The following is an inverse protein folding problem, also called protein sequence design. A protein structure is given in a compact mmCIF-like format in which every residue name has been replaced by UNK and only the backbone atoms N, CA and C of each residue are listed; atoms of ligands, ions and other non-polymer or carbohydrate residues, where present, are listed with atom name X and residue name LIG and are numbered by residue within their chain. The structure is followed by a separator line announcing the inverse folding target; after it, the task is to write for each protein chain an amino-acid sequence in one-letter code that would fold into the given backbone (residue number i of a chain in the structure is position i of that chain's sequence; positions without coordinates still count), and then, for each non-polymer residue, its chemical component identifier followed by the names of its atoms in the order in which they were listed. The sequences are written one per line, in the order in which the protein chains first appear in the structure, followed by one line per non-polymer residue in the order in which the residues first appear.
data_IF_218145814055
#
_entry.id   IF_218145814055
#
_cell.length_a   1.000
_cell.length_b   1.000
_cell.length_c   1.000
_cell.angle_alpha   90.00
_cell.angle_beta   90.00
_cell.angle_gamma   90.00
#
_symmetry.space_group_name_H-M   'P 1'
#
loop_
_entity.id
_entity.type
_entity.pdbx_description
1 polymer ?
#
# COMPACT_ATOMS: atom_id res chain seq x y z
N UNK A 1 12.91 -5.74 -18.20
CA UNK A 1 11.93 -4.64 -18.19
C UNK A 1 11.97 -4.47 -16.98
N UNK A 2 12.46 -3.81 -16.15
CA UNK A 2 12.28 -3.65 -14.68
C UNK A 2 11.16 -2.77 -14.52
N UNK A 3 10.14 -2.85 -14.27
CA UNK A 3 8.64 -2.42 -13.63
C UNK A 3 9.26 -1.00 -12.86
N UNK A 4 9.10 0.12 -13.64
CA UNK A 4 9.69 2.01 -13.66
C UNK A 4 9.31 2.15 -11.85
N UNK A 5 8.01 1.31 -11.19
CA UNK A 5 7.29 1.83 -10.24
C UNK A 5 7.22 0.31 -9.30
N UNK A 6 8.10 1.32 -8.37
CA UNK A 6 8.57 0.72 -6.71
C UNK A 6 7.53 0.02 -5.51
N UNK A 7 6.08 0.35 -6.33
CA UNK A 7 5.02 -0.18 -6.35
C UNK A 7 3.89 -0.90 -6.66
N UNK A 8 3.58 -2.03 -6.23
CA UNK A 8 2.65 -2.90 -7.08
C UNK A 8 1.56 -3.54 -5.85
N UNK A 9 -0.05 -3.66 -6.23
CA UNK A 9 -0.40 -3.79 -5.55
C UNK A 9 -1.68 -4.57 -6.71
N UNK A 10 -2.35 -5.34 -6.38
CA UNK A 10 -3.77 -6.50 -6.89
C UNK A 10 -4.37 -6.32 -5.93
N UNK A 11 -5.92 -7.08 -6.60
CA UNK A 11 -7.10 -6.91 -5.82
C UNK A 11 -8.56 -6.08 -5.95
N UNK A 12 -8.95 -5.74 -5.23
CA UNK A 12 -10.45 -4.73 -5.37
C UNK A 12 -9.60 -3.42 -4.44
N UNK A 13 -8.96 -3.83 -3.62
CA UNK A 13 -8.18 -2.57 -2.97
C UNK A 13 -7.58 -1.97 -3.67
N UNK A 14 -6.43 -2.57 -4.31
CA UNK A 14 -5.67 -2.36 -5.01
C UNK A 14 -4.58 -0.97 -5.54
N UNK A 15 -6.21 -0.28 -6.03
CA UNK A 15 -5.86 1.18 -6.52
C UNK A 15 -5.85 2.04 -5.29
N UNK A 16 -6.81 1.66 -4.50
CA UNK A 16 -6.85 2.80 -3.27
C UNK A 16 -5.08 2.38 -2.25
N UNK A 17 -4.65 1.64 -2.30
CA UNK A 17 -3.61 1.09 -1.75
C UNK A 17 -2.48 1.53 -2.41
N UNK A 18 -2.00 1.57 -3.78
CA UNK A 18 -1.43 2.07 -4.80
C UNK A 18 -1.42 3.24 -4.85
N UNK A 19 -2.49 4.48 -4.70
CA UNK A 19 -2.38 5.81 -4.94
C UNK A 19 -1.85 6.36 -3.30
N UNK A 20 -2.45 5.03 -2.48
CA UNK A 20 -1.98 6.31 -1.19
C UNK A 20 -0.49 5.57 -0.56
N UNK A 21 0.18 4.56 -0.89
CA UNK A 21 1.71 4.33 -1.04
C UNK A 21 2.17 4.98 -2.19
N UNK A 22 2.01 5.73 -3.01
CA UNK A 22 2.72 6.34 -4.39
C UNK A 22 2.72 7.90 -3.59
N UNK A 23 1.62 8.31 -3.11
CA UNK A 23 1.70 9.44 -2.38
C UNK A 23 2.40 9.90 -0.70
N UNK A 24 2.34 8.54 0.07
CA UNK A 24 3.16 8.40 0.94
C UNK A 24 4.89 8.39 0.58
N UNK A 25 5.33 7.66 -0.65
CA UNK A 25 6.39 7.61 -0.83
C UNK A 25 7.07 8.67 -1.30
N UNK A 26 6.07 9.12 -2.14
CA UNK A 26 6.86 10.63 -2.48
C UNK A 26 7.07 11.74 -1.68
N UNK A 27 6.42 12.20 -0.45
CA UNK A 27 6.46 12.66 0.47
C UNK A 27 6.84 12.95 1.45
N UNK A 28 6.83 11.48 2.17
CA UNK A 28 7.38 11.18 3.49
C UNK A 28 8.80 10.64 3.63
N UNK A 29 9.26 10.56 4.76
CA UNK A 29 10.65 9.91 4.59
C UNK A 29 9.69 8.65 5.68
N UNK A 30 8.59 7.73 5.62
CA UNK A 30 8.40 6.99 6.23
C UNK A 30 9.22 5.65 5.62
N UNK A 31 9.22 4.47 6.41
CA UNK A 31 9.68 3.58 6.06
C UNK A 31 8.33 2.59 5.30
N UNK A 32 9.14 1.21 4.45
CA UNK A 32 8.11 0.50 3.37
C UNK A 32 6.91 0.13 4.50
N UNK A 33 7.54 -0.42 5.70
CA UNK A 33 6.41 -0.85 6.69
C UNK A 33 5.55 0.23 6.66
N UNK A 34 5.47 1.34 7.24
CA UNK A 34 4.60 2.45 7.62
C UNK A 34 3.62 2.78 6.45
N UNK A 35 4.08 3.07 5.26
CA UNK A 35 4.22 2.85 4.03
C UNK A 35 2.76 2.54 3.89
N UNK A 36 2.87 1.16 3.87
CA UNK A 36 1.96 -0.77 3.15
C UNK A 36 1.30 -0.41 4.74
N UNK A 37 1.60 -0.31 5.29
CA UNK A 37 0.66 0.15 6.89
C UNK A 37 -0.61 0.99 6.62
N UNK A 38 0.14 2.17 6.53
CA UNK A 38 -1.21 3.41 6.45
C UNK A 38 -1.86 2.96 4.89
N UNK A 39 -1.13 2.86 3.88
CA UNK A 39 -2.09 2.46 2.64
C UNK A 39 -3.06 1.52 2.56
N UNK A 40 -2.63 0.49 3.19
CA UNK A 40 -4.24 -0.68 3.39
C UNK A 40 -5.02 -0.07 4.42
N UNK A 41 -4.75 0.73 5.72
CA UNK A 41 -5.88 0.78 6.62
C UNK A 41 -6.83 2.23 5.64
N UNK A 42 -6.07 3.12 4.56
CA UNK A 42 -6.69 3.64 3.63
C UNK A 42 -7.83 2.71 2.60
N UNK A 43 -7.05 1.72 2.01
CA UNK A 43 -7.98 1.18 1.46
C UNK A 43 -8.93 -0.13 1.84
N UNK A 44 -8.64 -0.58 3.24
CA UNK A 44 -9.97 -1.34 4.02
C UNK A 44 -10.89 -0.21 4.44
N UNK A 45 -11.00 1.08 4.41
CA UNK A 45 -11.75 2.41 4.78
C UNK A 45 -12.90 2.32 3.46
N UNK A 46 -12.09 2.38 2.34
CA UNK A 46 -12.81 2.21 0.70
C UNK A 46 -13.58 1.34 0.31
N UNK A 47 -12.76 0.65 0.53
CA UNK A 47 -13.31 -0.98 -0.23
C UNK A 47 -14.14 -2.20 0.33
N UNK A 48 -15.21 -1.75 0.21
CA UNK A 48 -16.12 -2.87 0.65
C UNK A 48 -15.30 -4.73 0.99
N UNK A 49 -14.61 -4.14 -0.10
CA UNK A 49 -14.23 -6.19 -0.13
C UNK A 49 -12.49 -6.34 0.65
N UNK A 50 -12.40 -4.83 1.30
CA UNK A 50 -10.64 -5.24 1.93
C UNK A 50 -11.08 -4.80 3.04
N UNK A 51 -10.72 -5.47 4.30
CA UNK A 51 -10.46 -5.49 5.86
C UNK A 51 -9.45 -5.00 6.04
N UNK A 52 -9.28 -4.10 7.45
CA UNK A 52 -8.09 -3.21 8.03
C UNK A 52 -7.63 -4.84 9.09
N UNK A 53 -7.60 -5.87 8.71
CA UNK A 53 -6.95 -7.59 9.05
C UNK A 53 -5.90 -8.00 8.13
N UNK A 54 -4.68 -7.25 8.17
CA UNK A 54 -3.76 -7.39 7.25
C UNK A 54 -2.79 -7.82 8.12
N UNK A 55 -1.77 -8.94 7.14
CA UNK A 55 -0.78 -9.72 7.45
C UNK A 55 0.05 -8.86 6.56
N UNK A 56 1.60 -8.48 7.17
CA UNK A 56 2.68 -8.01 6.98
C UNK A 56 3.95 -8.75 6.65
N UNK A 57 4.92 -9.10 5.73
CA UNK A 57 6.18 -9.64 5.62
C UNK A 57 7.13 -8.55 4.85
N UNK A 58 8.28 -8.64 5.61
CA UNK A 58 9.41 -8.15 4.72
C UNK A 58 10.42 -8.53 5.20
N UNK A 59 11.71 -8.57 3.75
CA UNK A 59 12.94 -8.83 4.02
C UNK A 59 13.82 -8.14 4.08
N UNK A 60 14.80 -8.05 5.50
CA UNK A 60 15.44 -7.67 6.26
C UNK A 60 16.75 -7.38 5.62
#
# INVERSE_FOLDING_TARGET
IEPDDQIAAIGSGGQYAKSAATALMENTELSAREIVEKAMAIAGRICIYTNESVIFEELG
#
